data_IF_362282822538
#
_entry.id   IF_362282822538
#
_cell.length_a   1.000
_cell.length_b   1.000
_cell.length_c   1.000
_cell.angle_alpha   90.00
_cell.angle_beta   90.00
_cell.angle_gamma   90.00
#
_symmetry.space_group_name_H-M   'P 1'
#
loop_
_entity.id
_entity.type
_entity.pdbx_description
1 polymer ?
#
# COMPACT_ATOMS: atom_id res chain seq x y z
N UNK A 1 -17.79 17.82 -11.53
CA UNK A 1 -16.66 17.98 -11.07
C UNK A 1 -15.95 16.85 -10.01
N UNK A 2 -15.36 16.58 -10.33
CA UNK A 2 -14.84 15.39 -9.09
C UNK A 2 -15.96 13.89 -9.17
N UNK A 3 -15.06 13.04 -9.85
CA UNK A 3 -15.57 11.74 -10.13
C UNK A 3 -14.07 11.06 -9.17
N UNK A 4 -13.21 11.48 -9.18
CA UNK A 4 -11.48 11.42 -8.84
C UNK A 4 -11.71 11.38 -7.38
N UNK A 5 -12.44 11.99 -6.29
CA UNK A 5 -12.94 12.61 -5.10
C UNK A 5 -13.45 11.28 -3.97
N UNK A 6 -13.75 10.05 -5.00
CA UNK A 6 -14.67 8.78 -4.36
C UNK A 6 -13.94 7.95 -4.29
N UNK A 7 -12.71 7.86 -3.95
CA UNK A 7 -11.73 6.45 -3.70
C UNK A 7 -11.57 5.97 -2.23
N UNK A 8 -12.98 5.14 -2.73
CA UNK A 8 -13.44 4.03 -1.22
C UNK A 8 -12.24 3.39 -0.63
N UNK A 9 -12.34 2.64 0.42
CA UNK A 9 -11.68 2.10 1.49
C UNK A 9 -10.94 0.55 0.31
N UNK A 10 -12.64 -0.31 -0.20
CA UNK A 10 -12.23 -1.44 -1.07
C UNK A 10 -11.78 -1.09 -2.69
N UNK A 11 -12.59 0.02 -3.03
CA UNK A 11 -11.46 0.48 -4.47
C UNK A 11 -9.84 0.78 -4.33
N UNK A 12 -9.36 1.37 -3.61
CA UNK A 12 -8.46 1.00 -3.15
C UNK A 12 -7.46 0.45 -2.89
N UNK A 13 -7.78 -0.76 -2.19
CA UNK A 13 -7.41 -2.33 -1.67
C UNK A 13 -7.17 -2.51 -3.32
N UNK A 14 -8.40 -2.63 -3.74
CA UNK A 14 -8.60 -3.47 -5.05
C UNK A 14 -7.01 -2.46 -5.96
N UNK A 15 -6.78 -1.51 -6.42
CA UNK A 15 -6.49 -0.80 -6.61
C UNK A 15 -4.70 -1.37 -6.35
N UNK A 16 -4.41 -1.31 -5.16
CA UNK A 16 -3.14 -1.18 -4.66
C UNK A 16 -2.76 -2.97 -5.01
N UNK A 17 -3.62 -3.96 -4.50
CA UNK A 17 -3.68 -4.96 -5.27
C UNK A 17 -3.41 -5.51 -6.72
N UNK A 18 -3.96 -4.63 -7.51
CA UNK A 18 -3.50 -4.89 -8.98
C UNK A 18 -2.44 -4.42 -8.91
N UNK A 19 -1.76 -3.12 -8.76
CA UNK A 19 -0.42 -2.94 -9.08
C UNK A 19 0.82 -4.27 -8.26
N UNK A 20 0.20 -4.28 -7.24
CA UNK A 20 1.24 -5.25 -7.00
C UNK A 20 0.90 -6.40 -8.07
N UNK A 21 0.32 -6.83 -7.81
CA UNK A 21 0.36 -8.22 -8.92
C UNK A 21 1.37 -7.86 -10.18
N UNK A 22 1.05 -6.18 -11.08
CA UNK A 22 1.75 -5.83 -12.16
C UNK A 22 3.00 -5.53 -11.66
N UNK A 23 3.66 -4.88 -10.66
CA UNK A 23 5.10 -5.20 -10.38
C UNK A 23 5.49 -6.73 -10.40
N UNK A 24 4.95 -7.46 -9.88
CA UNK A 24 5.46 -8.97 -9.26
C UNK A 24 5.31 -9.14 -10.73
N UNK A 25 4.73 -9.29 -11.44
CA UNK A 25 4.92 -9.80 -12.79
C UNK A 25 5.98 -9.19 -13.45
N UNK A 26 5.95 -8.03 -13.74
CA UNK A 26 7.37 -6.74 -14.34
C UNK A 26 8.56 -7.21 -14.11
N UNK A 27 9.10 -7.89 -12.56
CA UNK A 27 10.48 -8.16 -11.90
C UNK A 27 10.16 -9.95 -12.52
N UNK A 28 9.17 -10.32 -12.20
CA UNK A 28 8.85 -11.47 -12.88
C UNK A 28 9.62 -12.02 -14.10
N UNK A 29 8.84 -11.34 -15.19
CA UNK A 29 9.16 -11.53 -16.67
C UNK A 29 10.88 -10.74 -16.92
N UNK A 30 10.94 -9.99 -16.51
CA UNK A 30 12.98 -9.15 -16.38
C UNK A 30 13.36 -10.24 -15.72
N UNK A 31 13.39 -10.99 -14.41
CA UNK A 31 13.90 -12.20 -14.40
C UNK A 31 13.84 -13.60 -15.32
N UNK A 32 12.94 -13.94 -15.97
CA UNK A 32 13.26 -14.93 -16.81
C UNK A 32 13.03 -14.63 -18.22
N UNK A 33 13.69 -13.30 -18.35
CA UNK A 33 14.64 -13.25 -19.66
C UNK A 33 16.03 -13.56 -19.06
N UNK A 34 16.44 -13.14 -17.89
CA UNK A 34 17.68 -13.67 -17.72
C UNK A 34 18.25 -15.63 -17.39
N UNK A 35 16.87 -15.84 -17.88
CA UNK A 35 17.25 -17.51 -17.65
C UNK A 35 17.68 -18.06 -19.03
N UNK A 36 17.41 -16.89 -20.35
CA UNK A 36 17.89 -17.67 -21.41
C UNK A 36 18.76 -16.61 -21.77
N UNK A 37 19.78 -15.85 -21.29
CA UNK A 37 20.86 -15.58 -21.57
C UNK A 37 22.39 -16.32 -21.19
N UNK A 38 23.55 -15.56 -21.97
CA UNK A 38 24.75 -15.93 -21.50
C UNK A 38 24.60 -16.01 -19.68
N UNK A 39 25.84 -16.22 -18.90
CA UNK A 39 25.92 -16.08 -17.89
C UNK A 39 26.82 -14.29 -17.89
N UNK A 40 27.60 -14.24 -18.98
CA UNK A 40 28.36 -12.84 -18.55
C UNK A 40 26.58 -12.00 -19.12
N UNK A 41 25.69 -11.82 -19.98
CA UNK A 41 24.73 -10.95 -20.23
C UNK A 41 23.83 -10.97 -18.86
N UNK A 42 23.87 -11.92 -18.44
CA UNK A 42 23.09 -12.42 -16.85
C UNK A 42 23.35 -11.48 -15.63
N UNK A 43 24.92 -11.10 -15.80
CA UNK A 43 25.59 -10.74 -14.80
C UNK A 43 25.48 -9.25 -15.05
N UNK A 44 26.32 -8.67 -16.73
CA UNK A 44 25.68 -7.52 -16.55
C UNK A 44 24.39 -6.58 -16.62
N UNK A 45 23.30 -7.18 -16.67
CA UNK A 45 21.67 -6.87 -16.57
C UNK A 45 21.87 -6.98 -15.01
N UNK A 46 22.14 -7.73 -13.99
CA UNK A 46 21.96 -7.51 -12.76
C UNK A 46 22.72 -6.26 -11.84
N UNK A 47 23.96 -5.84 -12.59
CA UNK A 47 24.46 -4.51 -12.53
C UNK A 47 24.18 -3.50 -13.29
N UNK A 48 22.96 -3.44 -14.20
CA UNK A 48 22.27 -2.30 -14.62
C UNK A 48 21.37 -1.56 -13.81
N UNK A 49 21.57 -0.53 -14.04
CA UNK A 49 20.71 0.47 -13.33
C UNK A 49 19.51 0.56 -13.30
N UNK A 50 18.78 -0.10 -14.71
CA UNK A 50 17.71 -0.10 -14.56
C UNK A 50 17.04 -0.90 -13.93
N UNK A 51 17.76 -2.43 -13.98
CA UNK A 51 17.46 -3.46 -13.12
C UNK A 51 17.69 -3.39 -11.53
N UNK A 52 18.45 -2.41 -11.25
CA UNK A 52 18.66 -1.88 -9.90
C UNK A 52 17.38 -1.43 -9.02
N UNK A 53 17.06 -0.17 -10.07
CA UNK A 53 15.91 0.68 -9.60
C UNK A 53 14.65 -0.03 -9.78
N UNK A 54 13.95 -1.29 -10.78
CA UNK A 54 13.00 -1.58 -10.95
C UNK A 54 12.96 -2.86 -9.66
N UNK A 55 14.09 -3.04 -9.56
CA UNK A 55 13.69 -4.24 -8.28
C UNK A 55 13.93 -3.15 -6.86
N UNK A 56 14.59 -2.34 -6.58
CA UNK A 56 14.74 -1.43 -5.76
C UNK A 56 12.62 -0.74 -5.35
N UNK A 57 12.12 -0.31 -6.41
CA UNK A 57 10.66 0.05 -6.80
C UNK A 57 9.86 -1.19 -5.93
N UNK A 58 10.34 -2.43 -6.97
CA UNK A 58 9.17 -3.77 -6.58
C UNK A 58 9.27 -4.10 -4.43
N UNK A 59 10.84 -3.78 -4.34
CA UNK A 59 10.72 -3.91 -3.20
C UNK A 59 10.09 -3.72 -2.13
N UNK A 60 10.36 -2.19 -2.06
CA UNK A 60 9.42 -0.80 -1.92
C UNK A 60 7.98 -0.95 -2.17
N UNK A 61 7.30 -1.75 -3.19
CA UNK A 61 6.10 -1.74 -3.27
C UNK A 61 5.23 -3.32 -2.61
N UNK A 62 6.34 -4.44 -2.42
CA UNK A 62 5.70 -5.39 -1.64
C UNK A 62 6.17 -4.56 -0.40
N UNK A 63 6.83 -4.26 0.32
CA UNK A 63 6.80 -4.19 1.94
C UNK A 63 5.60 -3.51 2.05
N UNK A 64 4.90 -2.37 1.41
CA UNK A 64 4.15 -1.83 1.89
C UNK A 64 2.50 -2.28 1.42
N UNK A 65 2.44 -2.59 0.13
CA UNK A 65 1.41 -3.12 -0.38
C UNK A 65 0.26 -3.94 0.41
N UNK A 66 1.01 -5.35 1.18
CA UNK A 66 0.88 -6.32 2.20
C UNK A 66 -0.15 -5.45 3.19
N UNK A 67 0.32 -4.49 4.53
CA UNK A 67 0.02 -3.93 5.02
C UNK A 67 -1.29 -3.25 5.08
N UNK A 68 -0.97 -2.26 3.65
CA UNK A 68 -1.70 -1.49 3.30
C UNK A 68 -3.36 -2.05 2.71
N UNK A 69 -3.17 -2.83 2.23
CA UNK A 69 -4.27 -3.51 1.36
C UNK A 69 -5.39 -4.22 2.54
N UNK A 70 -4.40 -4.73 3.37
CA UNK A 70 -5.32 -5.49 4.86
C UNK A 70 -6.01 -4.41 5.51
N UNK A 71 -5.05 -2.87 6.09
CA UNK A 71 -6.15 -2.06 6.64
C UNK A 71 -7.45 -1.58 5.81
N UNK A 72 -6.67 -1.20 4.32
CA UNK A 72 -7.95 -1.09 4.03
C UNK A 72 -9.03 -1.43 3.70
N UNK A 73 -9.03 -2.78 3.20
CA UNK A 73 -9.87 -4.16 3.42
C UNK A 73 -11.03 -4.23 4.81
N UNK A 74 -10.10 -3.94 5.75
CA UNK A 74 -10.32 -3.41 7.43
C UNK A 74 -11.42 -2.55 8.12
N UNK A 75 -10.62 -1.73 6.82
CA UNK A 75 -11.60 -0.38 7.31
C UNK A 75 -13.01 -0.38 6.39
N UNK A 76 -12.70 -0.96 5.16
CA UNK A 76 -14.12 -1.64 4.11
C UNK A 76 -15.15 -2.05 4.79
N UNK A 77 -14.78 -2.90 5.47
CA UNK A 77 -15.41 -4.40 5.95
C UNK A 77 -16.30 -3.77 7.49
N UNK A 78 -15.71 -2.75 8.04
CA UNK A 78 -16.40 -2.36 9.04
C UNK A 78 -16.71 -0.46 8.42
N UNK A 79 -17.09 -0.68 7.37
CA UNK A 79 -17.68 0.59 6.64
C UNK A 79 -17.20 1.98 7.30
N UNK A 80 -16.05 2.29 7.25
CA UNK A 80 -15.41 3.27 7.95
C UNK A 80 -14.66 3.71 5.82
N UNK A 81 -15.17 5.24 5.64
CA UNK A 81 -14.12 5.28 4.36
C UNK A 81 -13.45 6.65 5.19
N UNK A 82 -12.24 6.76 4.29
CA UNK A 82 -11.42 7.23 4.51
C UNK A 82 -10.60 8.02 3.11
N UNK A 83 -11.54 8.28 1.97
CA UNK A 83 -11.40 8.74 0.84
C UNK A 83 -9.89 9.53 0.38
N UNK A 84 -9.52 10.45 1.28
CA UNK A 84 -8.42 11.40 1.43
C UNK A 84 -6.88 10.03 1.49
N UNK A 85 -7.33 9.31 2.89
CA UNK A 85 -6.09 8.22 2.90
C UNK A 85 -5.94 7.47 1.61
N UNK A 86 -7.47 6.67 0.97
CA UNK A 86 -6.84 5.97 -0.11
C UNK A 86 -6.36 6.68 -1.00
N UNK A 87 -6.81 7.91 -1.92
CA UNK A 87 -6.13 8.49 -2.88
C UNK A 87 -4.90 8.46 -2.64
N UNK A 88 -4.43 9.06 -1.33
CA UNK A 88 -2.74 9.44 -1.39
C UNK A 88 -1.83 8.30 -1.29
N UNK A 89 -2.62 6.89 -0.65
CA UNK A 89 -1.48 5.80 -0.58
C UNK A 89 -2.03 4.99 -1.93
N UNK A 90 -2.89 5.03 -3.05
CA UNK A 90 -2.87 4.16 -3.83
C UNK A 90 -2.07 5.26 -4.79
N UNK A 91 -2.05 6.54 -4.96
CA UNK A 91 -1.33 7.65 -6.20
C UNK A 91 0.15 7.20 -5.74
N UNK A 92 0.30 7.52 -4.42
CA UNK A 92 1.68 7.03 -3.82
C UNK A 92 2.38 5.86 -4.35
N UNK A 93 1.95 5.09 -4.27
CA UNK A 93 2.10 3.65 -4.89
C UNK A 93 2.71 3.28 -5.78
N UNK A 94 1.37 3.95 -6.80
CA UNK A 94 1.66 4.09 -8.00
C UNK A 94 2.78 4.66 -8.62
N UNK A 95 2.89 5.94 -8.38
CA UNK A 95 4.16 7.24 -8.59
C UNK A 95 4.93 6.30 -8.18
N UNK A 96 5.59 6.16 -6.84
CA UNK A 96 6.37 5.54 -6.77
C UNK A 96 6.66 4.57 -7.50
N UNK A 97 6.32 3.71 -7.81
CA UNK A 97 6.46 2.34 -8.47
C UNK A 97 7.09 2.78 -9.66
N UNK A 98 6.32 3.42 -10.66
CA UNK A 98 6.38 3.42 -12.01
C UNK A 98 7.00 4.78 -12.57
N UNK A 99 6.96 6.00 -11.45
CA UNK A 99 8.44 6.80 -11.58
C UNK A 99 9.86 6.02 -11.45
N UNK A 100 10.05 5.13 -10.41
CA UNK A 100 11.52 4.51 -10.64
C UNK A 100 11.74 3.71 -11.49
N UNK A 101 10.83 2.88 -11.87
CA UNK A 101 11.25 1.90 -12.96
C UNK A 101 11.43 3.03 -13.88
N UNK A 102 10.35 3.50 -14.93
CA UNK A 102 10.01 4.54 -15.75
C UNK A 102 11.26 6.02 -16.16
N UNK A 103 11.38 6.35 -14.89
CA UNK A 103 12.07 7.34 -14.87
C UNK A 103 13.92 7.61 -14.39
N UNK A 104 14.23 6.53 -13.10
CA UNK A 104 14.79 5.92 -13.02
C UNK A 104 15.79 5.84 -13.45
N UNK A 105 16.06 5.07 -14.71
CA UNK A 105 16.67 4.36 -15.93
C UNK A 105 17.40 5.78 -16.19
N UNK A 106 16.65 6.65 -16.77
CA UNK A 106 16.61 7.94 -17.75
C UNK A 106 17.41 8.99 -16.90
N UNK A 107 17.20 9.34 -15.35
CA UNK A 107 17.75 10.47 -14.44
C UNK A 107 18.61 9.97 -13.40
N UNK A 108 18.76 9.02 -13.15
CA UNK A 108 19.70 8.94 -12.22
C UNK A 108 19.33 8.72 -10.75
N UNK A 109 20.05 9.46 -9.71
CA UNK A 109 20.06 9.72 -8.47
C UNK A 109 18.75 10.96 -8.29
N UNK A 110 19.33 11.85 -9.13
CA UNK A 110 17.81 13.21 -9.62
C UNK A 110 16.84 13.00 -9.68
N UNK A 111 16.40 12.86 -10.99
CA UNK A 111 15.03 12.29 -11.67
C UNK A 111 14.47 11.48 -10.84
N UNK A 112 14.57 9.94 -10.36
CA UNK A 112 14.19 8.74 -10.23
C UNK A 112 14.26 9.12 -8.33
N UNK A 113 15.17 9.75 -8.24
CA UNK A 113 15.16 10.08 -6.54
C UNK A 113 14.10 10.73 -6.15
N UNK A 114 13.76 12.12 -6.94
CA UNK A 114 12.24 12.81 -6.95
C UNK A 114 11.01 12.00 -6.95
N UNK A 115 11.39 11.18 -8.17
CA UNK A 115 9.85 10.27 -7.92
C UNK A 115 9.92 9.10 -7.13
N UNK A 116 10.72 8.60 -6.73
CA UNK A 116 10.53 8.07 -5.19
C UNK A 116 10.18 8.89 -3.88
N UNK A 117 10.34 10.48 -3.95
CA UNK A 117 10.31 11.11 -2.96
C UNK A 117 8.37 11.45 -3.34
N UNK A 118 8.68 11.73 -4.50
CA UNK A 118 6.79 12.69 -4.90
C UNK A 118 6.24 11.70 -5.02
N UNK A 119 6.21 10.06 -5.04
CA UNK A 119 5.39 8.97 -4.46
C UNK A 119 5.20 8.51 -2.92
N UNK A 120 6.62 8.32 -2.28
CA UNK A 120 6.47 8.19 -1.50
C UNK A 120 6.05 9.48 0.45
N UNK A 121 6.33 10.38 -0.34
CA UNK A 121 5.21 11.84 0.67
C UNK A 121 4.25 11.27 0.96
N UNK A 122 3.17 10.99 0.14
CA UNK A 122 1.57 11.28 -0.08
C UNK A 122 1.55 10.05 0.15
N UNK A 123 1.95 8.66 -0.09
CA UNK A 123 1.88 7.44 0.82
C UNK A 123 1.78 7.54 2.24
N UNK A 124 3.38 7.87 2.46
CA UNK A 124 3.08 8.12 4.28
C UNK A 124 2.32 8.46 4.67
N UNK A 125 1.66 9.94 4.42
CA UNK A 125 0.64 10.90 4.89
C UNK A 125 -0.62 9.73 4.83
N UNK A 126 -0.40 9.02 3.35
CA UNK A 126 -1.74 8.30 3.34
C UNK A 126 -1.78 7.12 4.57
N UNK A 127 -1.06 6.89 4.94
CA UNK A 127 -0.59 5.74 5.73
C UNK A 127 -0.76 6.18 7.42
N UNK A 128 -0.38 7.59 7.73
CA UNK A 128 -1.01 8.36 9.13
C UNK A 128 -2.38 8.46 9.12
N UNK A 129 -3.16 9.14 7.61
CA UNK A 129 -4.40 9.59 7.93
C UNK A 129 -5.45 7.60 8.07
N UNK A 130 -4.55 6.85 7.79
CA UNK A 130 -5.53 5.57 7.90
C UNK A 130 -5.04 4.55 9.53
N UNK A 131 -3.91 5.20 9.84
CA UNK A 131 -3.81 5.07 11.18
C UNK A 131 -4.64 5.61 12.01
N UNK A 132 -5.05 6.75 11.92
CA UNK A 132 -6.24 7.44 12.88
C UNK A 132 -7.19 6.85 12.56
N UNK A 133 -7.76 6.06 11.33
CA UNK A 133 -9.12 5.64 10.72
C UNK A 133 -9.16 4.50 11.14
N UNK A 134 -8.05 3.69 11.50
CA UNK A 134 -7.93 2.66 12.63
C UNK A 134 -8.66 2.87 13.79
N UNK A 135 -7.40 3.77 14.19
CA UNK A 135 -7.74 4.27 16.26
C UNK A 135 -9.20 4.34 16.54
N UNK A 136 -9.55 5.25 15.37
CA UNK A 136 -11.32 5.76 15.45
C UNK A 136 -12.41 4.07 15.22
N UNK A 137 -11.91 3.53 14.51
CA UNK A 137 -12.93 2.07 14.77
C UNK A 137 -12.80 0.98 15.77
N UNK A 138 -11.22 1.12 16.48
CA UNK A 138 -10.72 0.10 17.23
C UNK A 138 -11.38 0.96 18.92
N UNK A 139 -11.58 2.40 19.01
CA UNK A 139 -11.80 2.92 20.22
C UNK A 139 -13.88 2.34 20.26
N UNK A 140 -14.28 2.75 18.79
CA UNK A 140 -15.57 2.03 18.71
C UNK A 140 -15.82 0.73 19.49
N UNK A 141 -15.30 -0.11 18.70
CA UNK A 141 -15.26 -1.81 19.17
C UNK A 141 -15.26 -1.94 20.31
N UNK A 142 -14.48 -1.48 20.94
CA UNK A 142 -13.86 -1.43 22.59
C UNK A 142 -15.10 -1.21 23.50
N UNK A 143 -15.87 0.36 23.03
CA UNK A 143 -17.04 1.05 23.97
C UNK A 143 -18.28 -0.19 23.64
N UNK A 144 -18.50 -0.60 22.34
CA UNK A 144 -19.68 -1.76 22.10
C UNK A 144 -19.15 -3.00 23.03
N UNK A 145 -17.88 -3.66 22.55
CA UNK A 145 -17.66 -4.67 23.16
C UNK A 145 -17.73 -4.79 24.85
N UNK A 146 -17.42 -3.35 25.80
CA UNK A 146 -17.78 -2.71 26.72
C UNK A 146 -19.04 -3.25 27.51
N UNK A 147 -19.93 -1.83 26.57
CA UNK A 147 -21.48 -2.13 26.91
C UNK A 147 -21.78 -3.67 26.47
N UNK A 148 -21.68 -4.51 25.58
CA UNK A 148 -22.27 -5.44 25.50
C UNK A 148 -22.30 -6.02 26.68
N UNK A 149 -20.77 -6.29 27.18
CA UNK A 149 -20.60 -7.11 28.33
C UNK A 149 -21.47 -6.72 29.71
N UNK A 150 -21.47 -5.22 29.96
CA UNK A 150 -21.98 -4.43 30.89
C UNK A 150 -23.80 -5.30 31.03
N UNK A 151 -24.11 -4.58 29.73
CA UNK A 151 -25.53 -5.46 29.28
C UNK A 151 -25.89 -6.97 29.61
N UNK A 152 -24.60 -7.81 29.81
CA UNK A 152 -24.72 -9.89 30.02
C UNK A 152 -24.74 -9.56 31.56
N UNK A 153 -23.70 -9.02 31.79
CA UNK A 153 -23.94 -8.77 33.47
C UNK A 153 -25.48 -8.64 34.61
N UNK A 154 -26.03 -7.43 34.21
CA UNK A 154 -27.04 -7.32 34.64
C UNK A 154 -28.21 -8.05 33.86
N UNK A 155 -28.18 -9.40 32.85
CA UNK A 155 -29.20 -10.03 32.19
C UNK A 155 -28.81 -11.49 33.27
N UNK A 156 -27.82 -11.56 33.79
CA UNK A 156 -27.44 -12.49 34.45
C UNK A 156 -27.64 -13.01 36.26
N UNK A 157 -28.36 -11.49 36.54
CA UNK A 157 -28.27 -10.94 38.06
C UNK A 157 -27.32 -10.52 38.53
N UNK A 158 -26.23 -11.03 38.76
CA UNK A 158 -25.06 -10.93 39.65
C UNK A 158 -25.05 -9.59 40.22
N UNK A 159 -25.55 -9.44 41.63
CA UNK A 159 -25.94 -7.83 42.25
C UNK A 159 -24.07 -7.54 41.98
N UNK A 160 -24.12 -6.50 41.48
CA UNK A 160 -22.91 -5.31 41.53
C UNK A 160 -22.29 -5.31 42.96
N UNK A 161 -20.51 -5.17 42.69
CA UNK A 161 -20.09 -5.47 43.53
C UNK A 161 -20.10 -3.36 44.15
#
# INVERSE_FOLDING_TARGET
>A
MSYWMEMSCGKAASALFVNCIVAKLWISMYRGSMMFMSKADGKKTLESKDFRMTHMAQLNNSEYSGPLIAVLLYLHSQGVEADMACVLVVMGSIIHMWGLVILGPLGGPGLGGWTAVMGALPRYAGMFLLAIALQKCTAKDIGQFSAANIARYDRVGVPGA
#
